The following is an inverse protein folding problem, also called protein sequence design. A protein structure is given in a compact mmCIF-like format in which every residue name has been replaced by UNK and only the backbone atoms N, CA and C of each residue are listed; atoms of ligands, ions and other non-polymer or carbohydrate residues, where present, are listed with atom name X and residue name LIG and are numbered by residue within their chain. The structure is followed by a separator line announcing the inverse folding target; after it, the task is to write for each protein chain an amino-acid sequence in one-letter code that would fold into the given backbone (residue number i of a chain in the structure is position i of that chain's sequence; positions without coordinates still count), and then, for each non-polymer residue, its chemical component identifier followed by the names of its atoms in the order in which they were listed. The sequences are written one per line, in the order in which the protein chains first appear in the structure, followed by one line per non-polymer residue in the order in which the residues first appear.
data_IF_123245901166
#
_entry.id   IF_123245901166
#
_cell.length_a   1.000
_cell.length_b   1.000
_cell.length_c   1.000
_cell.angle_alpha   90.00
_cell.angle_beta   90.00
_cell.angle_gamma   90.00
#
_symmetry.space_group_name_H-M   'P 1'
#
loop_
_entity.id
_entity.type
_entity.pdbx_description
1 polymer ?
#
# COMPACT_ATOMS: atom_id res chain seq x y z
N UNK A 1 19.80 -28.51 -33.67
CA UNK A 1 19.81 -28.73 -33.38
C UNK A 1 19.25 -27.92 -32.16
N UNK A 2 19.13 -27.39 -31.66
CA UNK A 2 18.49 -27.49 -30.35
C UNK A 2 18.75 -26.80 -29.82
N UNK A 3 19.22 -25.86 -30.89
CA UNK A 3 19.75 -24.55 -30.42
C UNK A 3 18.76 -23.63 -30.19
N UNK A 4 17.82 -23.72 -30.56
CA UNK A 4 16.58 -22.89 -30.66
C UNK A 4 16.29 -22.77 -29.22
N UNK A 5 16.80 -23.47 -28.13
CA UNK A 5 16.50 -22.99 -26.28
C UNK A 5 17.11 -21.82 -26.27
N UNK A 6 18.18 -21.90 -27.27
CA UNK A 6 19.28 -20.30 -26.09
C UNK A 6 18.17 -18.98 -26.42
N UNK A 7 17.34 -18.83 -27.16
CA UNK A 7 16.33 -17.66 -27.57
C UNK A 7 15.66 -17.40 -26.85
N UNK A 8 14.83 -18.66 -26.25
CA UNK A 8 13.87 -18.76 -25.60
C UNK A 8 14.56 -18.52 -23.87
N UNK A 9 15.80 -18.79 -23.99
CA UNK A 9 16.13 -18.16 -22.42
C UNK A 9 16.20 -16.71 -22.34
N UNK A 10 16.96 -16.25 -23.47
CA UNK A 10 16.50 -14.68 -22.98
C UNK A 10 15.24 -14.12 -22.65
N UNK A 11 14.03 -14.65 -23.18
CA UNK A 11 13.10 -14.30 -22.87
C UNK A 11 12.61 -14.52 -21.08
N UNK A 12 13.25 -15.69 -20.33
CA UNK A 12 12.97 -16.18 -19.56
C UNK A 12 13.69 -15.09 -18.27
N UNK A 13 14.64 -14.79 -18.83
CA UNK A 13 15.50 -13.89 -18.11
C UNK A 13 14.39 -12.63 -17.29
N UNK A 14 14.14 -12.05 -18.59
CA UNK A 14 12.92 -11.19 -18.52
C UNK A 14 11.80 -11.12 -17.84
N UNK A 15 11.27 -12.41 -17.53
CA UNK A 15 9.84 -12.83 -17.27
C UNK A 15 10.57 -12.98 -15.31
N UNK A 16 11.72 -13.51 -15.40
CA UNK A 16 11.92 -13.86 -14.12
C UNK A 16 12.60 -12.69 -13.60
N UNK A 17 13.06 -11.51 -13.64
CA UNK A 17 13.10 -10.09 -13.09
C UNK A 17 12.13 -9.54 -12.26
N UNK A 18 11.29 -9.95 -12.58
CA UNK A 18 10.06 -9.17 -11.87
C UNK A 18 9.02 -10.54 -10.82
N UNK A 19 9.35 -10.18 -9.90
CA UNK A 19 7.79 -11.30 -9.27
C UNK A 19 6.94 -10.18 -8.55
N UNK A 20 5.87 -11.04 -8.69
CA UNK A 20 4.29 -10.43 -7.93
C UNK A 20 4.69 -10.62 -6.33
N UNK A 21 4.35 -9.82 -5.53
CA UNK A 21 4.29 -10.17 -4.15
C UNK A 21 2.91 -9.93 -3.93
N UNK A 22 2.32 -10.77 -3.10
CA UNK A 22 1.19 -11.13 -2.20
C UNK A 22 1.42 -10.26 -1.29
N UNK A 23 0.10 -9.29 -1.29
CA UNK A 23 0.05 -8.36 0.21
C UNK A 23 -1.05 -8.65 1.36
N UNK A 24 -0.73 -8.54 2.48
CA UNK A 24 -2.24 -8.64 3.22
C UNK A 24 -2.73 -7.66 4.15
N UNK A 25 -4.02 -7.38 3.47
CA UNK A 25 -4.83 -5.86 3.98
C UNK A 25 -4.41 -5.71 5.59
N UNK A 26 -4.19 -4.73 5.70
CA UNK A 26 -4.17 -3.83 7.59
C UNK A 26 -5.50 -3.38 7.34
N UNK A 27 -5.79 -2.44 6.83
CA UNK A 27 -6.70 -1.77 6.68
C UNK A 27 -7.26 -0.74 5.43
N UNK A 28 -8.42 -0.80 5.19
CA UNK A 28 -8.86 0.16 3.79
C UNK A 28 -10.01 1.05 3.88
N UNK A 29 -10.39 2.49 3.58
CA UNK A 29 -11.89 2.87 3.35
C UNK A 29 -11.22 4.24 3.41
N UNK A 30 -12.08 5.14 4.71
CA UNK A 30 -12.23 6.61 4.79
C UNK A 30 -11.84 6.67 5.77
N UNK A 31 -10.83 8.11 6.05
CA UNK A 31 -10.78 8.78 7.13
C UNK A 31 -11.83 9.75 7.39
N UNK A 32 -12.65 10.02 8.08
CA UNK A 32 -13.80 10.96 8.35
C UNK A 32 -13.93 11.96 9.78
N UNK A 33 -13.80 13.22 9.29
CA UNK A 33 -13.70 14.13 11.02
C UNK A 33 -12.10 14.17 11.52
N UNK A 34 -11.49 13.01 11.12
CA UNK A 34 -9.88 13.43 11.54
C UNK A 34 -8.90 13.05 10.08
N UNK A 35 -8.19 14.26 9.97
CA UNK A 35 -7.17 13.43 8.17
C UNK A 35 -6.10 13.47 8.83
N UNK A 36 -5.19 12.65 7.96
CA UNK A 36 -3.95 12.18 7.84
C UNK A 36 -3.09 12.95 6.59
N UNK A 37 -2.05 13.25 6.61
CA UNK A 37 -1.33 14.20 5.70
C UNK A 37 -1.22 12.83 4.24
N UNK A 38 -1.40 13.60 3.22
CA UNK A 38 -1.79 12.84 1.87
C UNK A 38 -0.29 12.29 1.63
N UNK A 39 0.06 10.97 1.30
CA UNK A 39 1.27 10.39 1.42
C UNK A 39 1.12 9.22 0.90
N UNK A 40 2.46 8.76 0.18
CA UNK A 40 2.44 7.31 -0.53
C UNK A 40 4.09 6.87 0.62
N UNK A 41 3.75 5.92 1.74
CA UNK A 41 5.00 5.98 2.31
C UNK A 41 5.28 4.48 2.89
N UNK A 42 6.21 3.77 3.08
CA UNK A 42 6.46 2.65 3.25
C UNK A 42 6.63 2.51 4.51
N UNK A 43 6.67 1.97 6.11
CA UNK A 43 7.18 1.99 7.15
C UNK A 43 7.89 0.02 7.38
N UNK A 44 9.00 0.45 7.93
CA UNK A 44 9.76 -0.30 7.80
C UNK A 44 10.17 -0.97 9.88
N UNK A 45 9.50 -0.04 10.63
CA UNK A 45 10.01 0.25 11.97
C UNK A 45 9.20 0.40 12.97
N UNK A 46 8.56 -0.50 13.94
CA UNK A 46 7.76 -0.33 15.23
C UNK A 46 7.63 1.01 15.40
N UNK A 47 8.48 1.96 16.08
CA UNK A 47 8.45 3.20 16.36
C UNK A 47 7.28 3.90 15.25
N UNK A 48 7.93 4.02 13.90
CA UNK A 48 7.17 4.38 12.76
C UNK A 48 5.85 4.37 12.60
N UNK A 49 5.72 2.92 12.64
CA UNK A 49 4.25 2.24 12.77
C UNK A 49 3.37 3.22 14.05
N UNK A 50 3.72 2.98 14.92
CA UNK A 50 3.47 3.74 16.44
C UNK A 50 3.07 5.11 15.91
N UNK A 51 3.75 5.66 15.45
CA UNK A 51 3.76 7.06 15.23
C UNK A 51 2.57 7.33 14.50
N UNK A 52 2.61 6.58 13.27
CA UNK A 52 1.18 6.80 12.09
C UNK A 52 -0.03 6.51 12.83
N UNK A 53 -0.36 5.45 13.67
CA UNK A 53 -1.04 5.11 14.76
C UNK A 53 -1.47 6.55 15.65
N UNK A 54 -0.74 6.72 15.94
CA UNK A 54 -1.10 7.95 17.06
C UNK A 54 -1.89 9.22 16.04
N UNK A 55 -1.00 9.16 15.01
CA UNK A 55 -1.43 10.59 14.19
C UNK A 55 -3.21 10.12 13.74
N UNK A 56 -3.51 9.22 13.25
CA UNK A 56 -5.00 9.17 13.03
C UNK A 56 -5.68 8.28 13.83
N UNK A 57 -5.37 8.18 15.04
CA UNK A 57 -6.38 7.58 16.29
C UNK A 57 -6.23 8.78 16.79
N UNK A 58 -7.64 8.99 17.97
CA UNK A 58 -7.91 9.90 18.73
C UNK A 58 -8.84 9.82 19.42
N UNK A 59 -9.24 10.76 20.07
CA UNK A 59 -10.16 10.17 21.97
C UNK A 59 -11.31 9.83 21.34
N UNK A 60 -11.69 10.39 20.04
CA UNK A 60 -12.92 10.54 19.54
C UNK A 60 -13.47 9.56 18.76
N UNK A 61 -12.25 9.00 17.78
CA UNK A 61 -12.19 8.45 16.62
C UNK A 61 -10.67 7.73 16.10
N UNK A 62 -11.18 6.27 16.40
CA UNK A 62 -10.04 5.19 16.19
C UNK A 62 -10.60 4.37 14.93
N UNK A 63 -10.06 5.12 13.81
CA UNK A 63 -9.89 4.16 12.66
C UNK A 63 -9.01 2.94 12.88
N UNK A 64 -7.84 2.66 13.62
CA UNK A 64 -7.07 1.51 13.89
C UNK A 64 -8.14 0.44 13.95
N UNK A 65 -8.96 1.02 15.23
CA UNK A 65 -9.98 -0.20 15.88
C UNK A 65 -10.36 -0.98 14.35
N UNK A 66 -10.40 -0.69 13.38
CA UNK A 66 -11.09 -1.88 12.50
C UNK A 66 -10.10 -2.32 11.37
N UNK A 67 -9.00 -2.01 11.97
CA UNK A 67 -7.47 -2.88 11.10
C UNK A 67 -7.55 -4.32 11.07
N UNK A 68 -6.98 -5.36 10.50
CA UNK A 68 -6.73 -6.41 10.41
C UNK A 68 -6.17 -6.71 11.89
N UNK A 69 -5.29 -6.03 11.90
CA UNK A 69 -4.06 -6.25 13.02
C UNK A 69 -3.27 -4.85 13.37
N UNK A 70 -2.84 -4.54 14.57
CA UNK A 70 -1.60 -3.20 14.78
C UNK A 70 -0.49 -4.01 15.34
N UNK A 71 -0.29 -4.88 15.95
CA UNK A 71 0.89 -5.63 16.00
C UNK A 71 2.00 -6.35 15.14
N UNK A 72 2.77 -4.83 14.76
CA UNK A 72 3.17 -5.97 13.47
C UNK A 72 4.45 -6.27 13.68
N UNK A 73 4.92 -7.13 13.40
CA UNK A 73 6.47 -7.76 13.26
C UNK A 73 7.34 -7.19 12.30
N UNK A 74 8.39 -6.11 12.38
CA UNK A 74 8.74 -5.68 11.71
C UNK A 74 10.17 -5.97 11.37
N UNK A 75 10.49 -7.27 12.11
CA UNK A 75 12.08 -8.21 11.49
C UNK A 75 11.09 -8.80 10.37
N UNK A 76 9.68 -9.60 9.90
CA UNK A 76 9.49 -10.35 8.94
C UNK A 76 8.94 -9.12 7.80
N UNK A 77 8.21 -8.48 8.00
CA UNK A 77 7.40 -7.73 7.70
C UNK A 77 7.69 -5.83 7.23
N UNK A 78 6.90 -5.35 6.55
CA UNK A 78 7.10 -4.17 6.12
C UNK A 78 5.31 -3.71 5.67
N UNK A 79 5.56 -1.99 6.13
CA UNK A 79 3.79 -1.88 5.59
C UNK A 79 4.17 -0.72 4.53
N UNK A 80 2.96 -0.83 3.59
CA UNK A 80 2.68 0.25 2.89
C UNK A 80 1.84 0.88 3.39
N UNK A 81 1.88 2.52 3.33
CA UNK A 81 0.27 3.40 3.43
C UNK A 81 0.53 3.99 2.18
N UNK A 82 -0.59 4.08 1.85
CA UNK A 82 -1.45 5.40 0.55
C UNK A 82 -2.33 5.80 1.25
N UNK A 83 -2.33 7.16 1.22
CA UNK A 83 -3.53 8.19 1.81
C UNK A 83 -3.84 9.12 0.99
N UNK A 84 -4.88 9.32 0.13
CA UNK A 84 -5.03 10.23 -0.88
C UNK A 84 -5.52 11.67 -0.12
N UNK A 85 -5.88 12.42 -1.26
CA UNK A 85 -6.92 13.82 -0.77
C UNK A 85 -7.80 13.78 0.29
N UNK A 86 -8.28 14.78 0.74
CA UNK A 86 -9.21 14.58 1.23
C UNK A 86 -10.13 15.66 0.10
N UNK A 87 -11.26 14.67 0.07
CA UNK A 87 -12.47 15.10 -1.05
C UNK A 87 -13.74 15.49 0.05
N UNK A 88 -14.33 16.67 -0.48
CA UNK A 88 -15.79 17.19 -0.12
C UNK A 88 -16.96 16.16 -0.44
N UNK A 89 -16.76 15.00 -1.05
CA UNK A 89 -17.84 13.93 -0.97
C UNK A 89 -17.49 12.97 -0.82
N UNK A 90 -18.15 11.90 -0.69
CA UNK A 90 -18.07 10.28 -0.53
C UNK A 90 -17.54 9.92 -1.74
N UNK A 91 -17.51 8.14 -1.49
CA UNK A 91 -17.95 7.19 -2.75
C UNK A 91 -16.42 7.51 -3.21
N UNK A 92 -15.00 8.16 -2.75
CA UNK A 92 -13.65 8.16 -3.59
C UNK A 92 -12.84 6.91 -2.70
N UNK A 93 -12.11 6.21 -3.46
CA UNK A 93 -10.97 5.01 -3.07
C UNK A 93 -9.48 5.60 -3.80
N UNK A 94 -8.75 4.82 -2.99
CA UNK A 94 -7.50 4.83 -3.44
C UNK A 94 -7.15 3.40 -3.49
N UNK A 95 -6.25 2.67 -4.22
CA UNK A 95 -6.39 1.33 -4.39
C UNK A 95 -4.92 0.69 -4.52
N UNK A 96 -4.36 -0.22 -3.89
CA UNK A 96 -3.14 -0.60 -4.07
C UNK A 96 -3.14 -1.71 -4.92
N UNK A 97 -3.18 -2.07 -6.16
CA UNK A 97 -3.75 -3.13 -6.94
C UNK A 97 -2.44 -4.25 -6.88
N UNK A 98 -1.38 -3.67 -7.75
CA UNK A 98 -0.04 -4.89 -7.12
C UNK A 98 0.86 -4.16 -6.30
N UNK A 99 1.80 -5.44 -6.08
CA UNK A 99 3.35 -5.44 -5.64
C UNK A 99 4.43 -5.92 -6.15
N UNK A 100 5.27 -5.33 -7.15
CA UNK A 100 6.28 -6.25 -7.80
C UNK A 100 7.84 -5.88 -7.32
N UNK A 101 8.23 -6.78 -7.18
CA UNK A 101 9.75 -6.62 -7.30
C UNK A 101 10.96 -7.30 -8.06
N UNK A 102 11.47 -6.10 -8.59
CA UNK A 102 12.12 -6.22 -9.43
C UNK A 102 13.30 -6.34 -9.10
N UNK A 103 14.28 -6.31 -9.61
CA UNK A 103 16.42 -6.87 -9.37
C UNK A 103 16.62 -5.51 -8.57
N UNK A 104 15.99 -4.22 -9.18
CA UNK A 104 16.21 -3.33 -8.18
C UNK A 104 15.88 -2.34 -7.18
N UNK A 105 14.05 -2.53 -7.79
CA UNK A 105 13.25 -2.09 -6.65
C UNK A 105 12.57 -2.82 -6.21
N UNK A 106 11.19 -2.02 -5.46
CA UNK A 106 9.84 -2.40 -5.58
C UNK A 106 9.01 -1.55 -6.08
N UNK A 107 8.19 -2.21 -7.03
CA UNK A 107 6.98 -1.20 -7.73
C UNK A 107 5.65 -1.31 -7.14
N UNK A 108 5.29 -0.46 -6.75
CA UNK A 108 3.22 -0.25 -6.33
C UNK A 108 2.95 0.03 -6.79
N UNK A 109 2.00 -0.11 -7.71
CA UNK A 109 0.85 0.18 -8.51
C UNK A 109 -0.68 0.56 -7.73
N UNK A 110 -0.61 1.98 -7.48
CA UNK A 110 -1.89 2.55 -7.26
C UNK A 110 -2.94 3.23 -8.06
N UNK A 111 -4.06 2.94 -7.73
CA UNK A 111 -5.05 3.34 -8.62
C UNK A 111 -5.90 4.15 -8.01
N UNK A 112 -7.19 4.96 -8.28
CA UNK A 112 -8.00 5.58 -8.09
C UNK A 112 -9.61 4.76 -8.52
N UNK A 113 -9.76 3.79 -8.25
CA UNK A 113 -11.12 2.94 -8.73
C UNK A 113 -12.37 3.69 -8.75
N UNK A 114 -12.50 4.28 -7.72
CA UNK A 114 -13.58 4.95 -7.03
C UNK A 114 -13.28 6.33 -7.03
N UNK A 115 -14.57 7.31 -8.05
CA UNK A 115 -13.71 8.85 -8.48
C UNK A 115 -15.19 9.69 -7.57
N UNK A 116 -15.63 8.98 -6.62
CA UNK A 116 -16.98 10.25 -5.76
C UNK A 116 -18.43 9.83 -6.47
N UNK A 117 -19.26 10.23 -5.33
CA UNK A 117 -20.66 9.86 -5.51
C UNK A 117 -21.15 11.21 -4.63
N UNK A 118 -22.40 11.27 -4.89
CA UNK A 118 -23.44 12.29 -4.37
C UNK A 118 -23.54 12.37 -3.19
N UNK A 119 -22.87 11.49 -2.35
CA UNK A 119 -22.94 11.99 -0.40
C UNK A 119 -22.03 13.20 -0.81
N UNK A 120 -22.24 13.75 0.45
CA UNK A 120 -22.06 15.32 0.61
C UNK A 120 -20.91 14.77 2.19
N UNK A 121 -20.19 14.01 2.48
CA UNK A 121 -19.84 13.77 3.48
C UNK A 121 -18.09 13.68 3.09
N UNK A 122 -17.57 14.77 4.46
CA UNK A 122 -16.47 14.77 3.69
C UNK A 122 -15.64 12.79 4.08
N UNK A 123 -14.67 12.82 3.31
CA UNK A 123 -13.85 11.91 2.93
C UNK A 123 -12.27 11.80 2.55
N UNK A 124 -11.63 11.16 3.50
CA UNK A 124 -10.20 11.04 2.68
C UNK A 124 -10.24 9.45 2.71
N UNK A 125 -9.92 8.59 1.17
CA UNK A 125 -9.32 7.58 1.25
C UNK A 125 -8.20 7.06 1.46
N UNK A 126 -8.03 5.86 2.00
CA UNK A 126 -6.55 5.14 2.31
C UNK A 126 -6.94 3.34 1.97
N UNK A 127 -5.40 3.27 1.97
CA UNK A 127 -5.31 1.43 1.95
C UNK A 127 -3.95 1.26 2.56
N UNK A 128 -3.94 0.27 3.68
CA UNK A 128 -2.29 -0.27 4.43
C UNK A 128 -2.42 -1.53 4.12
N UNK A 129 -1.36 -1.83 3.82
CA UNK A 129 -1.24 -3.40 3.51
C UNK A 129 -0.15 -3.51 3.85
N UNK A 130 0.60 -5.22 4.56
CA UNK A 130 2.17 -5.40 4.70
C UNK A 130 2.02 -6.43 3.48
N UNK A 131 3.71 -6.80 3.44
CA UNK A 131 4.31 -7.21 2.60
C UNK A 131 5.54 -8.11 3.47
N UNK A 132 5.92 -8.98 2.93
CA UNK A 132 7.61 -9.59 3.83
C UNK A 132 8.55 -8.26 3.52
N UNK A 133 9.43 -8.04 4.22
CA UNK A 133 10.31 -7.39 4.08
C UNK A 133 11.05 -7.64 3.08
N UNK A 134 11.32 -6.49 2.38
CA UNK A 134 12.43 -6.62 1.15
C UNK A 134 13.40 -5.17 1.29
N UNK A 135 14.52 -5.45 1.14
CA UNK A 135 15.29 -4.08 1.43
C UNK A 135 16.11 -4.12 0.08
N UNK A 136 14.48 -2.91 -0.62
CA UNK A 136 14.78 -2.60 -1.82
C UNK A 136 14.30 -1.23 -2.14
N UNK A 137 14.89 0.04 -2.60
CA UNK A 137 14.10 1.15 -2.65
C UNK A 137 12.43 0.91 -2.86
N UNK A 138 11.64 1.76 -3.11
CA UNK A 138 10.17 1.60 -3.19
C UNK A 138 9.93 2.81 -3.98
N UNK A 139 8.79 1.99 -5.39
CA UNK A 139 8.87 3.32 -6.36
C UNK A 139 7.50 3.45 -6.15
N UNK A 140 6.84 4.31 -6.28
CA UNK A 140 5.05 4.17 -6.29
C UNK A 140 4.45 4.84 -7.17
N UNK A 141 3.82 4.08 -8.37
CA UNK A 141 3.04 4.77 -10.04
C UNK A 141 1.88 4.54 -9.63
#
# INVERSE_FOLDING_TARGET
MIISCSDNHDNDEQLESKNQINFQLIGKGNFVGNYAAQQNTMITTSTQWNNFLNQIDSPNNHPSAGFTETNIDFNQFMVIIVIDAVYPNGGHSVDIMSVDENPQNIEIDVEKLLQGNVTTVVTQPYHIVKIPKISKPVIFN
#
